data_IF_944827569823
#
_entry.id   IF_944827569823
#
_cell.length_a   1.000
_cell.length_b   1.000
_cell.length_c   1.000
_cell.angle_alpha   90.00
_cell.angle_beta   90.00
_cell.angle_gamma   90.00
#
_symmetry.space_group_name_H-M   'P 1'
#
loop_
_entity.id
_entity.type
_entity.pdbx_description
1 polymer ?
#
# COMPACT_ATOMS: atom_id res chain seq x y z
N UNK A 1 -2.54 50.65 37.66
CA UNK A 1 -1.69 49.79 37.61
C UNK A 1 -2.57 49.35 36.07
N UNK A 2 -2.45 49.77 35.00
CA UNK A 2 -3.23 49.53 34.18
C UNK A 2 -2.59 47.64 33.14
N UNK A 3 -3.24 46.26 33.56
CA UNK A 3 -3.30 45.26 32.84
C UNK A 3 -3.61 45.39 31.34
N UNK A 4 -3.03 45.93 29.94
CA UNK A 4 -3.54 45.73 28.87
C UNK A 4 -3.70 43.99 28.75
N UNK A 5 -4.57 43.90 28.91
CA UNK A 5 -5.31 42.50 28.25
C UNK A 5 -4.55 42.54 26.57
N UNK A 6 -3.62 41.73 26.59
CA UNK A 6 -3.19 41.26 25.28
C UNK A 6 -3.75 39.83 25.00
N UNK A 7 -4.83 39.97 23.91
CA UNK A 7 -5.65 39.49 23.22
C UNK A 7 -4.35 38.53 22.96
N UNK A 8 -4.87 37.03 23.15
CA UNK A 8 -3.96 35.82 22.65
C UNK A 8 -4.60 36.14 21.10
N UNK A 9 -3.40 36.05 20.25
CA UNK A 9 -3.69 36.27 19.22
C UNK A 9 -4.03 34.03 18.95
N UNK A 10 -4.99 33.81 18.45
CA UNK A 10 -5.50 32.07 18.05
C UNK A 10 -4.36 31.79 16.31
N UNK A 11 -3.65 30.80 17.03
CA UNK A 11 -2.91 30.32 15.67
C UNK A 11 -3.66 29.25 15.08
N UNK A 12 -3.86 29.72 13.33
CA UNK A 12 -4.76 28.98 12.65
C UNK A 12 -3.93 27.64 12.07
N UNK A 13 -3.89 26.72 12.81
CA UNK A 13 -3.34 25.44 12.28
C UNK A 13 -3.24 25.28 11.12
N UNK A 14 -4.01 25.09 9.99
CA UNK A 14 -4.19 24.28 9.10
C UNK A 14 -3.56 25.44 7.98
N UNK A 15 -3.38 26.87 8.66
CA UNK A 15 -2.47 27.91 7.61
C UNK A 15 -1.00 27.66 7.75
N UNK A 16 -1.10 27.42 8.93
CA UNK A 16 0.51 27.18 9.96
C UNK A 16 0.90 25.99 8.97
N UNK A 17 0.05 25.08 9.26
CA UNK A 17 0.49 23.61 8.15
C UNK A 17 1.21 24.09 6.74
N UNK A 18 0.35 24.80 5.86
CA UNK A 18 0.50 24.97 4.18
C UNK A 18 1.49 26.03 4.36
N UNK A 19 1.56 26.86 5.14
CA UNK A 19 3.01 28.09 5.26
C UNK A 19 4.54 26.94 5.34
N UNK A 20 4.21 25.94 6.36
CA UNK A 20 5.36 25.25 6.50
C UNK A 20 5.82 24.45 5.44
N UNK A 21 4.72 23.67 4.75
CA UNK A 21 4.87 22.97 3.50
C UNK A 21 5.02 23.37 2.66
N UNK A 22 5.07 25.23 2.75
CA UNK A 22 5.74 25.64 1.22
C UNK A 22 7.12 26.25 1.35
N UNK A 23 7.32 26.69 2.86
CA UNK A 23 8.97 26.68 2.90
C UNK A 23 9.88 25.55 2.97
N UNK A 24 9.30 24.08 3.19
CA UNK A 24 10.02 22.61 3.52
C UNK A 24 10.21 22.21 1.93
N UNK A 25 8.77 22.83 1.01
CA UNK A 25 8.74 22.06 -0.55
C UNK A 25 10.32 23.32 -0.76
N UNK A 26 10.51 24.09 -0.78
CA UNK A 26 11.12 25.02 -0.84
C UNK A 26 12.94 24.95 -0.56
N UNK A 27 12.84 24.10 0.31
CA UNK A 27 14.33 23.90 1.36
C UNK A 27 14.08 22.58 1.49
N UNK A 28 14.61 21.01 0.74
CA UNK A 28 14.35 19.95 0.75
C UNK A 28 15.19 18.89 2.01
N UNK A 29 15.82 20.08 2.58
CA UNK A 29 16.88 19.82 4.00
C UNK A 29 15.48 19.68 5.25
N UNK A 30 15.98 18.45 6.10
CA UNK A 30 15.15 18.55 7.52
C UNK A 30 15.70 19.84 8.29
N UNK A 31 14.88 20.48 8.65
CA UNK A 31 15.02 22.05 9.60
C UNK A 31 14.69 21.44 10.48
N UNK A 32 15.48 22.61 11.77
CA UNK A 32 15.02 21.95 13.61
C UNK A 32 13.53 22.82 13.21
N UNK A 33 12.44 22.28 14.36
CA UNK A 33 11.08 22.74 14.64
C UNK A 33 10.83 24.29 15.12
N UNK A 34 11.67 24.71 15.79
CA UNK A 34 12.35 25.96 16.50
C UNK A 34 12.69 27.14 15.28
N UNK A 35 13.53 26.82 14.43
CA UNK A 35 14.07 27.69 12.94
C UNK A 35 12.62 27.31 12.52
N UNK A 36 11.29 26.81 11.93
CA UNK A 36 10.51 26.83 10.97
C UNK A 36 9.40 27.59 11.90
N UNK A 37 10.06 27.56 13.41
CA UNK A 37 8.46 28.48 13.83
C UNK A 37 9.19 29.83 13.59
N UNK A 38 10.29 30.00 14.08
CA UNK A 38 11.29 31.54 13.87
C UNK A 38 10.64 32.18 12.43
N UNK A 39 11.63 31.52 11.79
CA UNK A 39 11.25 32.11 10.12
C UNK A 39 9.62 32.33 9.90
N UNK A 40 8.90 31.52 10.37
CA UNK A 40 7.37 31.87 9.72
C UNK A 40 6.70 33.21 11.05
N UNK A 41 7.16 33.55 11.90
CA UNK A 41 7.16 34.35 13.50
C UNK A 41 6.09 33.90 14.14
N UNK A 42 6.03 32.32 14.23
CA UNK A 42 5.00 31.36 14.66
C UNK A 42 5.66 31.23 16.10
N UNK A 43 7.08 31.78 16.13
CA UNK A 43 7.61 31.67 18.05
C UNK A 43 6.79 32.54 19.28
N UNK A 44 5.85 33.43 18.93
CA UNK A 44 5.24 34.36 19.99
C UNK A 44 4.37 33.52 20.14
N UNK A 45 3.72 32.20 20.10
CA UNK A 45 2.53 31.54 20.80
C UNK A 45 2.55 30.95 21.39
N UNK A 46 1.19 31.02 22.26
CA UNK A 46 1.45 30.13 23.66
C UNK A 46 2.07 28.31 23.18
N UNK A 47 2.38 27.78 24.15
CA UNK A 47 3.21 26.71 24.35
C UNK A 47 2.02 25.38 23.62
N UNK A 48 0.92 25.47 24.70
CA UNK A 48 -0.12 25.01 24.04
C UNK A 48 -0.87 24.82 22.62
N UNK A 49 -0.89 25.70 22.08
CA UNK A 49 -0.90 25.99 20.36
C UNK A 49 0.01 25.31 20.00
N UNK A 50 1.42 25.43 20.26
CA UNK A 50 2.68 25.04 19.57
C UNK A 50 2.14 23.25 19.92
N UNK A 51 2.21 22.85 20.65
CA UNK A 51 1.98 21.55 21.06
C UNK A 51 0.52 20.65 20.08
N UNK A 52 -0.36 21.26 20.23
CA UNK A 52 -1.77 21.46 19.60
C UNK A 52 -1.28 21.31 17.91
N UNK A 53 -0.20 22.24 17.30
CA UNK A 53 0.21 22.28 16.01
C UNK A 53 1.04 20.96 16.05
N UNK A 54 1.87 20.41 16.43
CA UNK A 54 2.88 19.51 16.56
C UNK A 54 1.80 18.06 16.45
N UNK A 55 0.87 17.95 17.38
CA UNK A 55 -0.26 17.13 17.60
C UNK A 55 -1.07 16.89 16.15
N UNK A 56 -1.22 17.92 15.58
CA UNK A 56 -2.30 17.66 14.28
C UNK A 56 -1.11 17.30 12.85
N UNK A 57 -0.06 17.93 13.35
CA UNK A 57 1.01 17.39 11.65
C UNK A 57 1.25 15.73 11.86
N UNK A 58 1.43 15.56 13.09
CA UNK A 58 1.18 13.72 13.10
C UNK A 58 0.40 13.01 13.41
N UNK A 59 -1.23 13.56 13.57
CA UNK A 59 -2.40 12.85 13.24
C UNK A 59 -2.65 12.92 11.95
N UNK A 60 -2.74 14.31 11.67
CA UNK A 60 -3.67 14.59 10.10
C UNK A 60 -2.21 13.96 8.83
N UNK A 61 -2.59 13.27 7.88
CA UNK A 61 -1.36 13.10 6.75
C UNK A 61 -1.37 14.12 6.21
N UNK A 62 -0.99 14.36 7.23
CA UNK A 62 0.04 16.23 6.86
C UNK A 62 1.23 15.92 5.80
N UNK A 63 1.86 16.65 4.88
CA UNK A 63 2.67 16.23 4.01
C UNK A 63 4.18 16.67 4.70
N UNK A 64 4.16 16.65 6.54
CA UNK A 64 5.23 17.08 7.19
C UNK A 64 5.63 15.73 8.09
N UNK A 65 6.72 15.47 8.12
CA UNK A 65 7.28 14.27 8.99
C UNK A 65 7.79 15.06 9.96
N UNK A 66 7.52 14.60 11.40
CA UNK A 66 8.29 15.66 12.54
C UNK A 66 9.15 14.47 13.20
N UNK A 67 10.41 14.48 13.29
CA UNK A 67 11.05 13.42 13.75
C UNK A 67 11.93 13.68 14.60
N UNK A 68 12.58 13.94 16.37
CA UNK A 68 13.46 14.21 17.34
C UNK A 68 13.66 15.93 16.87
N UNK A 69 12.22 16.47 16.70
CA UNK A 69 12.21 17.90 16.66
C UNK A 69 12.96 18.64 15.50
N UNK A 70 13.06 17.96 14.49
CA UNK A 70 13.09 18.29 13.20
C UNK A 70 11.77 17.88 12.38
N UNK A 71 11.70 18.87 11.34
CA UNK A 71 11.10 19.09 10.07
C UNK A 71 10.77 18.64 8.77
N UNK A 72 10.44 17.83 8.08
CA UNK A 72 10.93 17.68 6.72
C UNK A 72 9.64 17.35 5.77
N UNK A 73 9.63 17.64 5.06
CA UNK A 73 8.50 17.38 4.04
C UNK A 73 8.24 15.97 3.33
N UNK A 74 7.29 15.86 3.61
CA UNK A 74 7.17 14.18 3.18
C UNK A 74 6.42 14.77 1.84
N UNK A 75 7.06 13.58 0.84
CA UNK A 75 6.29 13.93 -0.78
C UNK A 75 5.30 12.39 -0.43
N UNK A 76 4.11 12.51 -1.16
CA UNK A 76 3.60 11.48 -1.33
C UNK A 76 4.03 10.41 -2.16
N UNK A 77 5.22 10.42 -3.12
CA UNK A 77 5.89 9.51 -3.65
C UNK A 77 6.97 9.95 -3.17
N UNK A 78 7.66 9.00 -2.85
CA UNK A 78 9.30 8.91 -2.25
C UNK A 78 9.55 8.47 -3.90
N UNK A 79 10.30 9.56 -4.29
CA UNK A 79 11.18 9.88 -5.93
C UNK A 79 11.65 10.99 -6.22
N UNK A 80 13.07 10.59 -6.30
CA UNK A 80 14.03 11.68 -6.50
C UNK A 80 14.24 12.21 -7.65
N UNK A 81 14.71 11.07 -8.76
CA UNK A 81 14.91 11.13 -10.20
C UNK A 81 14.05 10.89 -10.77
N UNK A 82 13.97 10.85 -12.46
CA UNK A 82 13.64 10.27 -13.67
C UNK A 82 13.50 8.71 -13.62
N UNK A 83 14.23 8.28 -12.87
CA UNK A 83 14.35 6.54 -13.42
C UNK A 83 13.73 6.22 -12.24
N UNK A 84 14.08 6.74 -10.48
CA UNK A 84 13.53 5.99 -9.90
C UNK A 84 11.64 6.34 -10.05
N UNK A 85 11.40 6.86 -10.38
CA UNK A 85 10.00 7.44 -11.24
C UNK A 85 9.30 6.67 -12.31
N UNK A 86 10.34 5.89 -13.16
CA UNK A 86 10.44 4.99 -13.98
C UNK A 86 10.17 3.62 -13.30
N UNK A 87 11.07 3.05 -12.12
CA UNK A 87 10.75 2.21 -11.51
C UNK A 87 9.63 1.91 -10.56
N UNK A 88 9.43 3.20 -9.87
CA UNK A 88 8.38 3.09 -9.46
C UNK A 88 6.62 2.77 -9.60
N UNK A 89 6.80 3.47 -11.36
CA UNK A 89 5.35 3.32 -12.28
C UNK A 89 5.47 1.75 -12.13
N UNK A 90 7.08 1.16 -12.96
CA UNK A 90 6.78 -0.28 -12.70
C UNK A 90 6.07 -1.12 -11.69
N UNK A 91 7.04 -0.79 -10.54
CA UNK A 91 6.07 -1.51 -8.76
C UNK A 91 4.57 -1.37 -9.09
N UNK A 92 4.09 -0.14 -9.59
CA UNK A 92 2.61 0.13 -9.65
C UNK A 92 1.79 -0.80 -10.73
N UNK A 93 2.66 -0.81 -11.70
CA UNK A 93 2.02 -1.71 -12.86
C UNK A 93 2.19 -3.39 -12.37
N UNK A 94 3.18 -3.56 -11.37
CA UNK A 94 3.16 -5.41 -11.21
C UNK A 94 2.47 -5.79 -10.07
N UNK A 95 2.03 -4.36 -9.47
CA UNK A 95 1.56 -4.79 -8.05
C UNK A 95 -0.27 -4.41 -8.44
N UNK A 96 -0.25 -3.98 -9.55
CA UNK A 96 -1.87 -3.64 -9.76
C UNK A 96 -2.28 -2.50 -8.61
N UNK A 97 -1.57 -1.74 -8.71
CA UNK A 97 -2.02 -0.56 -7.75
C UNK A 97 -2.29 0.47 -8.89
N UNK A 98 -2.91 0.90 -9.47
CA UNK A 98 -2.50 1.97 -10.50
C UNK A 98 -1.76 2.47 -10.88
N UNK A 99 -2.41 4.22 -11.42
CA UNK A 99 -1.80 5.18 -11.79
C UNK A 99 -1.17 6.08 -10.51
N UNK A 100 -0.26 6.85 -11.09
CA UNK A 100 0.47 7.98 -10.34
C UNK A 100 0.08 9.41 -10.83
N UNK A 101 -0.59 10.36 -9.78
CA UNK A 101 -0.94 11.83 -10.01
C UNK A 101 -0.43 12.45 -10.67
N UNK A 102 -0.21 13.36 -11.53
CA UNK A 102 0.80 14.48 -11.95
C UNK A 102 0.80 15.60 -10.61
N UNK A 103 -0.38 16.18 -10.25
CA UNK A 103 -0.06 16.72 -9.26
C UNK A 103 0.30 16.33 -7.85
N UNK A 104 0.45 15.41 -7.54
CA UNK A 104 1.43 14.25 -5.78
C UNK A 104 2.93 14.70 -6.79
N UNK A 105 2.89 14.13 -7.40
CA UNK A 105 3.90 14.33 -8.38
C UNK A 105 4.91 15.54 -8.98
N UNK A 106 4.55 16.27 -8.78
CA UNK A 106 5.06 17.70 -8.78
C UNK A 106 5.26 17.91 -7.56
N UNK A 107 4.97 17.61 -6.18
CA UNK A 107 5.55 17.41 -5.05
C UNK A 107 6.70 17.26 -4.77
N UNK A 108 7.16 15.97 -5.49
CA UNK A 108 8.00 14.98 -4.62
C UNK A 108 9.54 15.32 -5.29
N UNK A 109 10.26 16.22 -6.56
CA UNK A 109 11.48 16.80 -6.81
C UNK A 109 10.72 17.99 -7.76
N UNK A 110 12.13 18.60 -7.89
CA UNK A 110 12.39 19.60 -8.78
C UNK A 110 12.35 18.68 -10.09
N UNK A 111 11.48 19.51 -11.28
CA UNK A 111 11.46 19.12 -12.62
C UNK A 111 10.99 18.08 -13.18
N UNK A 112 10.10 17.28 -11.89
CA UNK A 112 8.96 15.91 -12.42
C UNK A 112 8.65 16.79 -13.72
N UNK A 113 7.91 17.87 -13.73
CA UNK A 113 6.83 17.67 -15.19
C UNK A 113 7.78 17.53 -16.42
N UNK A 114 9.09 18.44 -16.02
CA UNK A 114 10.15 17.84 -17.77
C UNK A 114 10.41 16.72 -17.69
N UNK A 115 10.34 15.87 -17.03
CA UNK A 115 11.14 14.64 -16.50
C UNK A 115 10.08 13.72 -17.50
N UNK A 116 8.48 13.91 -16.85
CA UNK A 116 7.61 12.67 -17.30
C UNK A 116 7.25 13.15 -18.68
N UNK A 117 7.04 14.86 -19.33
CA UNK A 117 7.42 14.97 -20.71
C UNK A 117 8.37 14.06 -21.69
N UNK A 118 9.20 14.23 -20.78
CA UNK A 118 10.24 13.59 -21.76
C UNK A 118 10.23 11.66 -21.24
N UNK A 119 9.72 10.97 -20.74
CA UNK A 119 9.14 9.76 -20.40
C UNK A 119 8.27 9.57 -21.53
N UNK A 120 7.16 10.51 -21.69
CA UNK A 120 5.98 10.64 -22.13
C UNK A 120 6.85 10.35 -23.93
N UNK A 121 7.47 11.19 -24.40
CA UNK A 121 8.07 11.53 -25.90
C UNK A 121 8.86 10.27 -25.90
N UNK A 122 9.71 9.50 -24.85
CA UNK A 122 10.44 8.44 -25.09
C UNK A 122 9.07 7.01 -25.64
N UNK A 123 7.65 7.50 -24.97
CA UNK A 123 7.04 6.27 -25.13
C UNK A 123 7.11 5.51 -24.03
N UNK A 124 7.54 5.83 -23.01
CA UNK A 124 7.57 4.75 -21.89
C UNK A 124 6.62 4.57 -20.84
N UNK A 125 6.18 5.81 -20.91
CA UNK A 125 4.79 6.35 -19.94
C UNK A 125 3.25 6.67 -20.97
N UNK A 126 2.08 6.60 -20.39
CA UNK A 126 1.03 7.40 -20.97
C UNK A 126 0.50 7.98 -19.40
N UNK A 127 -0.26 8.99 -20.14
CA UNK A 127 -1.00 9.87 -19.55
C UNK A 127 -2.98 9.50 -19.88
N UNK A 128 -3.51 9.56 -18.49
CA UNK A 128 -4.79 9.39 -19.01
C UNK A 128 -5.30 10.39 -18.28
N UNK A 129 -6.29 11.48 -18.86
CA UNK A 129 -6.58 12.87 -18.19
C UNK A 129 -7.66 12.66 -17.62
N UNK A 130 -8.06 12.29 -16.34
CA UNK A 130 -9.17 12.56 -15.44
C UNK A 130 -10.45 14.23 -15.74
N UNK A 131 -11.53 13.62 -16.62
CA UNK A 131 -12.54 14.18 -16.87
C UNK A 131 -12.99 14.83 -15.41
N UNK A 132 -13.39 14.65 -14.69
CA UNK A 132 -13.70 14.88 -13.50
C UNK A 132 -12.88 15.64 -12.56
N UNK A 133 -11.29 15.56 -12.46
CA UNK A 133 -10.46 16.16 -11.23
C UNK A 133 -9.79 16.64 -12.19
N UNK A 134 -9.62 17.09 -13.48
CA UNK A 134 -8.74 18.08 -14.86
C UNK A 134 -7.06 17.87 -13.95
N UNK A 135 -6.68 16.60 -13.36
CA UNK A 135 -5.80 15.79 -13.36
C UNK A 135 -5.21 14.70 -14.04
N UNK A 136 -4.07 14.87 -14.84
CA UNK A 136 -3.64 13.74 -15.28
C UNK A 136 -3.09 13.06 -14.35
N UNK A 137 -3.25 11.45 -14.86
CA UNK A 137 -2.90 10.27 -13.86
C UNK A 137 -1.99 9.66 -14.84
N UNK A 138 -0.76 9.27 -14.85
CA UNK A 138 0.45 8.54 -15.24
C UNK A 138 0.68 7.24 -14.95
N UNK A 139 0.80 6.17 -15.98
CA UNK A 139 0.85 4.47 -16.06
C UNK A 139 2.15 4.68 -16.60
N UNK A 140 2.78 3.14 -16.32
CA UNK A 140 4.08 2.64 -16.79
C UNK A 140 3.32 1.91 -18.60
N UNK A 141 4.06 2.56 -19.12
CA UNK A 141 3.50 1.57 -20.40
C UNK A 141 5.37 0.59 -20.71
N UNK A 142 4.80 -0.62 -20.20
CA UNK A 142 5.70 -1.97 -20.83
C UNK A 142 6.05 -1.67 -22.38
N UNK A 143 7.17 -1.58 -23.11
CA UNK A 143 7.85 -1.34 -24.21
C UNK A 143 7.43 -3.24 -25.25
N UNK A 144 7.64 -3.79 -23.91
CA UNK A 144 7.77 -5.10 -24.46
C UNK A 144 6.25 -5.68 -25.20
N UNK A 145 5.09 -5.01 -24.78
CA UNK A 145 3.65 -5.39 -25.14
C UNK A 145 2.97 -3.84 -26.23
N UNK A 146 4.30 -3.67 -26.74
CA UNK A 146 4.44 -2.49 -28.14
C UNK A 146 3.81 -3.38 -28.99
N UNK A 147 2.49 -3.36 -29.86
CA UNK A 147 2.55 -3.86 -31.11
C UNK A 147 1.54 -2.65 -32.11
N UNK A 148 2.63 -2.66 -32.82
CA UNK A 148 2.17 -1.82 -33.89
C UNK A 148 0.73 -1.91 -35.20
N UNK A 149 0.08 -1.85 -34.86
CA UNK A 149 -1.42 -1.79 -35.32
C UNK A 149 -1.36 -1.10 -36.74
N UNK A 150 -1.78 -1.20 -37.82
CA UNK A 150 -2.19 -0.12 -38.73
C UNK A 150 -3.58 0.67 -38.61
N UNK A 151 -3.76 1.34 -38.60
CA UNK A 151 -4.95 1.98 -38.69
C UNK A 151 -5.99 1.48 -39.51
N UNK A 152 -5.88 1.00 -40.72
CA UNK A 152 -6.76 -0.19 -41.46
C UNK A 152 -7.62 -0.88 -40.60
N UNK A 153 -6.93 -1.92 -39.95
CA UNK A 153 -6.81 -2.58 -39.27
C UNK A 153 -7.74 -2.06 -37.73
N UNK A 154 -7.16 -1.04 -37.10
CA UNK A 154 -8.27 -0.37 -35.87
C UNK A 154 -9.51 0.02 -36.37
N UNK A 155 -9.48 0.78 -37.85
CA UNK A 155 -10.72 1.22 -38.20
C UNK A 155 -11.62 -0.12 -39.07
N UNK A 156 -11.69 -1.21 -39.04
CA UNK A 156 -12.44 -1.99 -39.16
C UNK A 156 -12.65 -3.15 -38.03
N UNK A 157 -11.77 -3.01 -36.85
CA UNK A 157 -12.22 -3.66 -35.74
C UNK A 157 -12.94 -2.64 -35.01
N UNK A 158 -13.15 -1.76 -35.07
CA UNK A 158 -14.35 -0.67 -34.40
C UNK A 158 -15.66 -0.70 -35.31
N UNK A 159 -15.50 -1.10 -36.52
CA UNK A 159 -16.79 -1.23 -37.53
C UNK A 159 -17.16 -2.43 -37.49
N UNK A 160 -16.42 -3.32 -37.09
CA UNK A 160 -17.34 -4.87 -37.01
C UNK A 160 -17.74 -4.97 -35.55
N UNK A 161 -19.12 -4.15 -35.43
CA UNK A 161 -19.70 -4.44 -34.08
C UNK A 161 -20.48 -5.95 -33.65
N UNK A 162 -19.98 -6.11 -32.22
CA UNK A 162 -20.55 -7.57 -31.40
C UNK A 162 -21.34 -7.38 -30.46
N UNK A 163 -21.99 -5.95 -30.31
CA UNK A 163 -22.26 -5.82 -29.40
C UNK A 163 -23.70 -5.88 -30.15
N UNK A 164 -24.86 -6.55 -28.87
CA UNK A 164 -25.97 -7.59 -28.98
C UNK A 164 -26.43 -8.62 -29.43
N UNK A 165 -24.88 -9.31 -30.23
CA UNK A 165 -25.54 -10.79 -30.57
C UNK A 165 -24.61 -11.51 -29.22
N UNK A 166 -25.46 -13.17 -29.50
CA UNK A 166 -25.53 -14.10 -28.03
C UNK A 166 -24.93 -14.81 -28.35
N UNK A 167 -23.57 -15.10 -27.10
CA UNK A 167 -22.54 -16.45 -27.47
C UNK A 167 -22.62 -17.30 -27.97
N UNK A 168 -24.27 -17.99 -28.21
CA UNK A 168 -24.34 -19.08 -29.22
C UNK A 168 -24.51 -18.72 -30.97
N UNK A 169 -25.04 -17.35 -30.91
CA UNK A 169 -24.85 -17.16 -32.11
C UNK A 169 -23.64 -16.60 -33.18
N UNK A 170 -22.91 -16.32 -32.29
CA UNK A 170 -21.26 -15.69 -32.13
C UNK A 170 -20.41 -17.54 -33.22
N UNK A 171 -21.06 -18.25 -32.27
CA UNK A 171 -20.65 -19.87 -32.02
C UNK A 171 -21.21 -20.47 -33.59
N UNK A 172 -22.20 -20.20 -33.80
CA UNK A 172 -23.20 -20.62 -34.94
C UNK A 172 -22.05 -19.84 -36.26
N UNK A 173 -22.32 -18.67 -36.25
CA UNK A 173 -21.57 -17.96 -37.47
C UNK A 173 -20.01 -18.39 -37.77
N UNK A 174 -19.27 -18.68 -36.67
CA UNK A 174 -17.88 -19.05 -36.67
C UNK A 174 -18.13 -20.65 -36.97
N UNK A 175 -18.64 -21.53 -36.57
CA UNK A 175 -18.94 -23.00 -37.04
C UNK A 175 -18.87 -22.41 -39.14
N UNK A 176 -20.37 -21.70 -39.29
CA UNK A 176 -20.47 -21.46 -40.65
C UNK A 176 -19.44 -20.79 -41.52
N UNK A 177 -18.94 -20.09 -40.85
CA UNK A 177 -17.37 -19.35 -41.25
C UNK A 177 -16.16 -20.57 -41.98
N UNK A 178 -16.57 -21.66 -41.26
CA UNK A 178 -15.36 -22.80 -41.14
C UNK A 178 -14.19 -22.54 -40.16
N UNK A 179 -14.78 -21.68 -39.12
CA UNK A 179 -13.04 -21.36 -38.03
C UNK A 179 -13.13 -22.70 -37.12
N UNK A 180 -12.64 -23.19 -37.35
CA UNK A 180 -12.38 -24.77 -35.99
C UNK A 180 -11.76 -23.77 -35.05
N UNK A 181 -12.61 -23.67 -33.68
CA UNK A 181 -11.92 -23.13 -32.67
C UNK A 181 -10.43 -24.07 -32.06
N UNK A 182 -9.76 -23.31 -32.05
CA UNK A 182 -8.22 -23.73 -31.75
C UNK A 182 -8.41 -24.57 -30.61
N UNK A 183 -8.06 -25.81 -30.76
CA UNK A 183 -7.90 -26.88 -30.14
C UNK A 183 -6.01 -26.77 -29.19
N UNK A 184 -6.30 -25.44 -28.18
CA UNK A 184 -5.33 -25.75 -27.17
C UNK A 184 -5.33 -26.42 -27.01
N UNK A 185 -3.81 -27.49 -27.05
CA UNK A 185 -3.62 -28.82 -26.45
C UNK A 185 -3.31 -28.40 -24.95
N UNK A 186 -4.35 -28.94 -24.19
CA UNK A 186 -3.94 -28.77 -22.55
C UNK A 186 -2.57 -28.59 -22.47
N UNK A 187 -2.31 -27.30 -21.78
CA UNK A 187 -0.85 -27.43 -21.11
C UNK A 187 -0.43 -28.36 -20.24
N UNK A 188 -0.01 -29.08 -20.02
CA UNK A 188 0.38 -30.41 -19.24
C UNK A 188 0.29 -29.45 -18.19
N UNK A 189 -0.83 -30.02 -17.08
CA UNK A 189 -0.62 -29.33 -15.79
C UNK A 189 0.24 -29.83 -15.03
N UNK A 190 1.44 -29.14 -14.80
CA UNK A 190 2.60 -29.26 -13.88
C UNK A 190 2.09 -30.77 -12.39
N UNK A 191 3.12 -31.34 -13.02
CA UNK A 191 2.05 -32.74 -11.84
C UNK A 191 2.47 -31.88 -10.67
N UNK A 192 1.14 -31.82 -10.07
CA UNK A 192 1.24 -31.82 -8.27
C UNK A 192 2.26 -32.74 -7.27
N UNK A 193 3.69 -32.58 -7.26
CA UNK A 193 4.05 -33.44 -6.72
C UNK A 193 3.21 -34.20 -5.63
N UNK A 194 2.80 -35.22 -5.27
CA UNK A 194 1.76 -35.97 -4.55
C UNK A 194 2.86 -36.04 -3.07
N UNK A 195 2.71 -35.30 -2.51
CA UNK A 195 3.08 -35.35 -1.04
C UNK A 195 3.06 -36.51 -0.26
N UNK A 196 3.95 -37.48 0.06
CA UNK A 196 4.63 -38.85 0.43
C UNK A 196 3.70 -38.50 1.39
N UNK A 197 2.67 -39.58 1.54
CA UNK A 197 1.84 -40.21 2.39
C UNK A 197 2.86 -41.28 3.06
N UNK A 198 3.60 -41.06 4.54
CA UNK A 198 4.41 -41.73 5.45
C UNK A 198 3.68 -43.21 5.69
N UNK A 199 3.36 -43.99 5.46
CA UNK A 199 3.05 -44.96 5.68
C UNK A 199 3.51 -45.18 7.29
N UNK A 200 2.63 -45.06 8.21
CA UNK A 200 2.66 -45.50 9.73
C UNK A 200 2.85 -47.33 9.74
N UNK A 201 4.11 -47.27 9.75
CA UNK A 201 4.00 -48.92 10.28
C UNK A 201 3.82 -49.18 11.77
N UNK A 202 2.42 -49.46 11.69
CA UNK A 202 1.88 -49.96 12.81
C UNK A 202 2.75 -51.25 13.76
N UNK A 203 3.28 -50.64 15.29
CA UNK A 203 3.49 -51.73 15.79
C UNK A 203 2.62 -52.52 16.61
N UNK A 204 2.56 -53.85 16.01
CA UNK A 204 2.05 -55.09 16.93
C UNK A 204 2.98 -55.96 17.61
N UNK A 205 2.95 -55.10 18.95
CA UNK A 205 3.60 -56.00 20.13
C UNK A 205 3.13 -55.57 21.21
N UNK A 206 1.97 -55.67 22.00
CA UNK A 206 1.03 -55.59 23.30
C UNK A 206 -0.24 -56.05 24.10
N UNK A 207 0.48 -57.50 23.86
CA UNK A 207 -0.61 -58.65 24.81
C UNK A 207 -0.34 -58.78 25.26
N UNK A 208 0.23 -57.83 26.66
CA UNK A 208 0.56 -58.76 28.09
C UNK A 208 -0.05 -57.82 29.25
N UNK A 209 -1.31 -58.56 30.22
CA UNK A 209 -0.98 -57.63 31.76
C UNK A 209 -1.79 -56.39 31.44
N UNK A 210 -3.56 -56.29 31.84
CA UNK A 210 -3.97 -56.48 32.65
C UNK A 210 -5.30 -57.06 33.00
N UNK A 211 -4.71 -58.02 33.74
CA UNK A 211 -5.83 -59.08 34.93
C UNK A 211 -5.67 -57.58 36.25
N UNK A 212 -7.06 -57.13 36.95
CA UNK A 212 -7.01 -57.34 38.07
C UNK A 212 -8.21 -55.85 38.26
N UNK A 213 -8.91 -55.96 38.10
CA UNK A 213 -10.74 -55.12 38.85
C UNK A 213 -10.88 -54.12 38.59
N UNK A 214 -12.13 -53.44 38.31
CA UNK A 214 -13.60 -54.18 38.70
C UNK A 214 -14.26 -53.22 38.51
N UNK A 215 -15.22 -53.09 38.44
CA UNK A 215 -16.46 -51.81 38.52
C UNK A 215 -17.03 -50.53 37.62
N UNK A 216 -18.22 -50.88 36.98
CA UNK A 216 -19.38 -49.97 37.28
C UNK A 216 -18.82 -48.43 36.18
N UNK A 217 -19.82 -48.83 35.20
CA UNK A 217 -20.34 -47.40 34.48
C UNK A 217 -21.84 -47.55 35.41
N UNK A 218 -22.05 -46.24 36.03
CA UNK A 218 -23.85 -45.40 35.98
C UNK A 218 -23.60 -44.24 35.91
N UNK A 219 -24.47 -43.85 34.76
CA UNK A 219 -25.29 -42.62 34.60
C UNK A 219 -25.07 -41.40 35.42
N UNK A 220 -25.17 -40.37 34.55
CA UNK A 220 -26.07 -39.91 33.32
C UNK A 220 -25.94 -38.41 32.74
N UNK A 221 -26.79 -38.23 31.50
CA UNK A 221 -26.31 -36.59 31.03
C UNK A 221 -27.11 -36.38 31.54
N UNK A 222 -27.28 -34.50 31.89
CA UNK A 222 -27.90 -33.73 31.04
C UNK A 222 -27.93 -32.34 31.53
N UNK A 223 -28.23 -31.03 32.11
CA UNK A 223 -28.03 -30.19 30.73
C UNK A 223 -27.30 -28.76 31.41
N UNK A 224 -26.67 -28.15 30.53
CA UNK A 224 -26.30 -26.89 30.86
C UNK A 224 -26.87 -25.55 31.51
N UNK A 225 -26.74 -24.58 32.32
CA UNK A 225 -26.00 -23.56 31.47
C UNK A 225 -25.65 -22.36 32.24
N UNK A 226 -25.03 -21.18 31.47
CA UNK A 226 -24.54 -19.68 32.21
C UNK A 226 -23.75 -19.44 33.05
N UNK A 227 -22.80 -18.15 33.35
CA UNK A 227 -22.69 -17.27 33.85
C UNK A 227 -21.27 -16.68 33.88
N UNK A 228 -21.28 -15.83 33.13
CA UNK A 228 -20.36 -14.17 33.10
C UNK A 228 -19.12 -14.28 34.06
N UNK A 229 -18.36 -12.67 34.34
CA UNK A 229 -16.89 -12.62 33.61
C UNK A 229 -16.04 -12.41 34.59
N UNK A 230 -14.61 -11.92 33.95
CA UNK A 230 -13.30 -12.18 35.12
C UNK A 230 -13.74 -10.77 35.25
N UNK A 231 -12.75 -10.40 36.35
CA UNK A 231 -11.10 -10.07 36.25
C UNK A 231 -10.29 -10.13 37.03
N UNK A 232 -9.19 -9.87 37.13
CA UNK A 232 -7.71 -9.04 38.08
C UNK A 232 -6.88 -9.62 37.93
N UNK A 233 -5.55 -8.90 38.05
CA UNK A 233 -4.58 -8.74 38.67
C UNK A 233 -3.14 -10.19 38.65
N UNK A 234 -2.12 -10.25 38.74
CA UNK A 234 -1.00 -9.08 38.95
C UNK A 234 0.39 -9.78 38.91
N UNK A 235 1.18 -9.17 37.70
CA UNK A 235 2.08 -8.48 38.36
C UNK A 235 3.27 -8.73 38.03
N UNK A 236 4.53 -8.15 37.34
CA UNK A 236 5.92 -8.69 37.69
C UNK A 236 6.42 -9.28 36.60
N UNK A 237 7.70 -9.50 36.89
CA UNK A 237 8.87 -8.38 36.43
C UNK A 237 9.85 -8.95 35.67
N UNK A 238 10.41 -8.33 34.32
CA UNK A 238 11.65 -7.90 34.54
C UNK A 238 12.40 -8.75 33.95
N UNK A 239 14.07 -8.52 32.69
CA UNK A 239 15.13 -8.33 32.64
C UNK A 239 15.32 -9.86 32.43
N UNK A 240 16.82 -9.52 31.38
CA UNK A 240 17.52 -8.74 30.91
C UNK A 240 18.47 -9.42 29.76
N UNK A 241 19.07 -8.99 28.95
CA UNK A 241 20.49 -9.15 28.36
C UNK A 241 21.04 -10.57 27.92
N UNK A 242 21.67 -10.61 26.96
CA UNK A 242 23.27 -10.62 26.73
C UNK A 242 23.13 -10.85 25.45
N UNK A 243 23.88 -10.61 24.27
CA UNK A 243 25.21 -10.33 23.86
C UNK A 243 25.92 -11.53 23.26
N UNK A 244 25.66 -11.98 22.51
CA UNK A 244 26.88 -12.00 21.00
C UNK A 244 28.55 -12.17 22.00
N UNK A 245 28.85 -12.87 21.02
CA UNK A 245 30.52 -12.88 20.45
C UNK A 245 30.77 -14.67 20.09
N UNK A 246 30.70 -14.62 18.65
CA UNK A 246 32.18 -14.84 18.33
C UNK A 246 33.21 -16.22 17.86
N UNK A 247 33.22 -16.33 16.85
CA UNK A 247 34.71 -17.01 16.77
C UNK A 247 34.71 -18.47 16.04
N UNK A 248 35.43 -18.07 14.64
CA UNK A 248 36.03 -19.62 13.96
C UNK A 248 36.13 -20.60 14.05
N UNK A 249 36.01 -21.65 13.32
CA UNK A 249 36.54 -22.25 12.45
C UNK A 249 36.76 -22.24 10.65
#
# INVERSE_FOLDING_TARGET
MSFTSRRVRRLHVGEAIHRMQELLKRSPTALPFTDVLQQLELTEYPEQQIEKLKHEINERDSKLHLEDGYVAFQPTYDVKNKQELLDKLKEFDQKGLGGMRVDELDGSYDGVLLDVDELKAKDLVYCIHNKTDRVDVLFFKDPALRVHIDKAIVKRWRMESVQGKTDKELKQYLINAQMKPLQVEKIPKKPVAKDGKKKRRRRRDAKRSQRVLAGVHQFINAPKPVSSPPPSSSSAASASSAQAAKASK
#
